data_IF_713304273559
#
_entry.id   IF_713304273559
#
_cell.length_a   1.000
_cell.length_b   1.000
_cell.length_c   1.000
_cell.angle_alpha   90.00
_cell.angle_beta   90.00
_cell.angle_gamma   90.00
#
_symmetry.space_group_name_H-M   'P 1'
#
loop_
_entity.id
_entity.type
_entity.pdbx_description
1 polymer ?
#
# COMPACT_ATOMS: atom_id res chain seq x y z
N UNK A 1 8.35 18.84 -8.36
CA UNK A 1 8.52 17.93 -7.03
C UNK A 1 8.26 16.62 -7.79
N UNK A 2 9.06 15.86 -7.36
CA UNK A 2 9.15 14.09 -7.42
C UNK A 2 8.51 13.55 -6.10
N UNK A 3 7.39 12.52 -6.17
CA UNK A 3 6.70 11.75 -5.49
C UNK A 3 7.28 10.75 -5.77
N UNK A 4 7.05 9.70 -4.68
CA UNK A 4 7.38 7.88 -5.47
C UNK A 4 6.51 7.32 -4.30
N UNK A 5 4.87 7.31 -4.56
CA UNK A 5 3.82 7.10 -3.70
C UNK A 5 3.71 4.98 -4.24
N UNK A 6 3.87 4.76 -3.34
CA UNK A 6 3.86 3.10 -2.55
C UNK A 6 2.43 2.71 -2.17
N UNK A 7 2.38 1.59 -2.62
CA UNK A 7 0.64 0.58 -2.52
C UNK A 7 0.95 -0.76 -2.48
N UNK A 8 -0.13 -0.95 -1.97
CA UNK A 8 -0.39 -2.78 -1.67
C UNK A 8 -0.11 -3.31 -2.93
N UNK A 9 0.19 -3.23 -4.21
CA UNK A 9 -0.15 -3.41 -5.73
C UNK A 9 -1.13 -4.26 -5.90
N UNK A 10 -2.10 -3.81 -5.45
CA UNK A 10 -3.78 -4.24 -5.63
C UNK A 10 -3.40 -5.70 -4.83
N UNK A 11 -2.76 -6.04 -3.73
CA UNK A 11 -3.10 -7.18 -3.04
C UNK A 11 -4.06 -7.06 -1.82
N UNK A 12 -4.86 -8.22 -1.59
CA UNK A 12 -5.83 -8.05 -0.27
C UNK A 12 -5.83 -9.56 0.69
N UNK A 13 -6.54 -9.13 1.68
CA UNK A 13 -6.09 -10.55 2.74
C UNK A 13 -5.03 -10.20 3.41
N UNK A 14 -4.67 -11.24 4.13
CA UNK A 14 -3.39 -11.45 4.83
C UNK A 14 -1.80 -11.19 4.05
N UNK A 15 -2.07 -11.71 3.18
CA UNK A 15 -0.63 -12.09 2.43
C UNK A 15 -0.42 -10.73 1.87
N UNK A 16 1.00 -11.05 1.81
CA UNK A 16 1.88 -9.43 0.77
C UNK A 16 1.44 -9.78 -0.72
N UNK A 17 1.89 -8.72 -1.54
CA UNK A 17 1.73 -9.00 -2.81
C UNK A 17 2.82 -10.26 -3.61
N UNK A 18 2.54 -10.50 -4.35
CA UNK A 18 3.81 -10.97 -5.02
C UNK A 18 4.94 -10.03 -6.15
N UNK A 19 5.79 -10.62 -6.93
CA UNK A 19 6.62 -9.75 -7.68
C UNK A 19 5.44 -9.17 -8.59
N UNK A 20 4.77 -10.17 -9.33
CA UNK A 20 4.06 -9.61 -10.58
C UNK A 20 3.25 -9.05 -10.32
N UNK A 21 2.36 -8.55 -9.23
CA UNK A 21 1.57 -7.82 -8.81
C UNK A 21 2.01 -6.36 -8.85
N UNK A 22 3.23 -6.28 -7.93
CA UNK A 22 4.09 -5.06 -8.27
C UNK A 22 4.67 -4.51 -9.36
N UNK A 23 4.69 -5.43 -10.10
CA UNK A 23 5.62 -5.33 -11.81
C UNK A 23 4.56 -4.54 -12.43
N UNK A 24 2.93 -5.12 -12.15
CA UNK A 24 2.41 -4.69 -12.82
C UNK A 24 2.10 -3.05 -12.10
N UNK A 25 1.85 -3.09 -11.28
CA UNK A 25 1.26 -1.84 -9.97
C UNK A 25 2.16 -0.67 -10.56
N UNK A 26 3.56 -0.81 -10.78
CA UNK A 26 4.45 0.23 -11.04
C UNK A 26 5.25 0.23 -12.12
N UNK A 27 4.69 -0.46 -13.37
CA UNK A 27 5.31 -0.62 -14.97
C UNK A 27 5.37 0.90 -15.73
N UNK A 28 4.35 1.76 -15.35
CA UNK A 28 4.20 2.86 -15.76
C UNK A 28 5.21 4.07 -14.81
N UNK A 29 5.75 3.76 -13.31
CA UNK A 29 6.74 4.52 -12.79
C UNK A 29 7.82 4.90 -13.13
N UNK A 30 8.15 5.53 -12.86
CA UNK A 30 9.95 6.31 -13.03
C UNK A 30 10.90 5.73 -12.27
N UNK A 31 10.42 5.47 -10.82
CA UNK A 31 10.97 4.22 -10.05
C UNK A 31 10.58 3.25 -10.01
N UNK A 32 12.01 2.00 -9.42
CA UNK A 32 11.63 0.73 -9.23
C UNK A 32 11.06 0.64 -8.02
N UNK A 33 10.39 -0.53 -7.80
CA UNK A 33 9.98 -1.14 -6.55
C UNK A 33 10.48 -2.75 -6.37
N UNK A 34 11.17 -3.40 -5.55
CA UNK A 34 11.42 -5.04 -5.86
C UNK A 34 10.55 -5.41 -5.01
N UNK A 35 10.01 -6.45 -5.13
CA UNK A 35 9.46 -7.22 -3.88
C UNK A 35 9.87 -9.01 -3.47
N UNK A 36 10.39 -8.85 -2.10
CA UNK A 36 10.66 -9.94 -1.64
C UNK A 36 9.99 -10.94 -2.04
N UNK A 37 10.21 -12.26 -2.54
CA UNK A 37 9.26 -13.57 -2.84
C UNK A 37 9.20 -14.45 -1.93
N UNK A 38 10.41 -14.66 -1.09
CA UNK A 38 10.62 -15.51 0.07
C UNK A 38 10.79 -15.46 1.08
N UNK A 39 10.82 -16.03 2.81
CA UNK A 39 11.55 -16.03 3.56
C UNK A 39 10.26 -14.86 4.71
N UNK A 40 11.09 -14.57 5.55
CA UNK A 40 9.99 -13.86 6.45
C UNK A 40 9.47 -12.55 5.90
N UNK A 41 10.54 -12.40 5.37
CA UNK A 41 10.07 -10.35 4.52
C UNK A 41 9.25 -10.73 3.28
N UNK A 42 8.55 -11.91 3.40
CA UNK A 42 8.00 -12.42 1.77
C UNK A 42 6.73 -11.22 1.75
N UNK A 43 6.74 -10.61 0.83
CA UNK A 43 5.63 -9.23 0.21
C UNK A 43 6.18 -8.24 0.94
N UNK A 44 7.06 -8.45 1.25
CA UNK A 44 7.75 -6.78 1.36
C UNK A 44 8.20 -6.07 0.18
N UNK A 45 8.13 -4.48 0.03
CA UNK A 45 8.77 -3.91 -0.90
C UNK A 45 10.01 -3.45 -0.76
N UNK A 46 11.02 -2.98 -1.52
CA UNK A 46 11.96 -2.17 -1.12
C UNK A 46 12.11 -1.57 -2.55
N UNK A 47 12.99 -0.27 -2.08
CA UNK A 47 12.90 0.93 -2.91
C UNK A 47 14.34 1.30 -2.21
N UNK A 48 14.66 1.65 -3.64
CA UNK A 48 16.47 1.89 -3.32
C UNK A 48 16.37 3.56 -3.63
N UNK A 49 16.99 4.24 -2.83
CA UNK A 49 17.26 5.93 -2.72
C UNK A 49 17.77 6.42 -4.24
N UNK A 50 17.08 7.24 -5.20
CA UNK A 50 18.00 7.58 -5.98
C UNK A 50 19.36 8.84 -6.10
N UNK A 51 18.93 9.46 -4.49
CA UNK A 51 19.78 10.66 -4.41
C UNK A 51 19.61 11.22 -3.20
N UNK A 52 21.11 11.27 -2.89
CA UNK A 52 21.51 11.81 -1.27
C UNK A 52 20.93 13.01 -0.78
N UNK A 53 19.54 13.37 -0.26
CA UNK A 53 19.08 14.12 0.08
C UNK A 53 17.93 14.42 1.26
N UNK A 54 17.18 15.27 1.95
CA UNK A 54 16.37 15.04 2.99
C UNK A 54 15.00 14.42 2.02
N UNK A 55 14.57 14.07 2.64
CA UNK A 55 13.34 12.80 1.77
C UNK A 55 12.05 13.02 3.01
N UNK A 56 10.70 14.03 2.84
CA UNK A 56 10.01 13.78 3.57
C UNK A 56 8.66 12.74 3.27
N UNK A 57 8.33 11.81 4.48
CA UNK A 57 8.25 10.55 4.15
C UNK A 57 6.87 10.34 5.23
N UNK A 58 6.06 10.61 4.55
CA UNK A 58 4.23 9.97 4.58
C UNK A 58 3.88 8.82 4.79
N UNK A 59 3.07 7.59 6.16
CA UNK A 59 3.00 6.85 6.42
C UNK A 59 1.47 6.79 6.35
N UNK A 60 0.34 5.91 5.16
CA UNK A 60 -0.82 6.24 5.46
C UNK A 60 -1.01 4.79 5.92
N UNK A 61 -1.68 4.24 7.14
CA UNK A 61 -2.05 3.28 7.61
C UNK A 61 -3.28 2.41 7.35
N UNK A 62 -3.04 0.74 6.64
CA UNK A 62 -4.18 0.23 6.08
C UNK A 62 -5.72 0.89 7.27
N UNK A 63 -6.64 0.43 6.33
CA UNK A 63 -8.42 0.99 6.86
C UNK A 63 -8.16 -0.55 7.47
N UNK A 64 -9.41 -0.85 8.45
CA UNK A 64 -10.06 -2.16 8.45
C UNK A 64 -10.94 -2.60 7.54
N UNK A 65 -11.74 -3.67 7.91
CA UNK A 65 -12.80 -4.16 7.12
C UNK A 65 -14.43 -3.41 8.15
N UNK A 66 -15.05 -3.53 7.47
CA UNK A 66 -16.57 -3.51 7.97
C UNK A 66 -17.12 -4.72 8.95
N UNK A 67 -17.28 -4.65 9.87
CA UNK A 67 -17.79 -5.53 11.19
C UNK A 67 -19.27 -5.54 10.73
N UNK A 68 -19.99 -6.57 11.33
CA UNK A 68 -21.54 -7.21 11.27
C UNK A 68 -22.09 -5.61 12.02
N UNK A 69 -21.43 -5.39 13.40
CA UNK A 69 -22.70 -4.50 14.42
C UNK A 69 -21.64 -2.98 13.99
N UNK A 70 -20.49 -3.17 13.10
CA UNK A 70 -19.74 -1.44 12.84
C UNK A 70 -19.79 -1.68 11.46
N UNK A 71 -20.63 -0.90 11.23
CA UNK A 71 -20.60 -0.81 9.50
C UNK A 71 -19.63 0.41 8.66
N UNK A 72 -19.12 0.66 10.16
CA UNK A 72 -17.67 1.99 9.62
C UNK A 72 -16.29 1.38 9.63
N UNK A 73 -15.88 1.34 8.39
CA UNK A 73 -14.17 1.04 8.23
C UNK A 73 -13.12 1.64 9.32
N UNK A 74 -12.85 0.77 10.26
CA UNK A 74 -11.78 1.56 10.89
C UNK A 74 -10.42 2.17 10.09
N UNK A 75 -10.27 3.19 10.73
CA UNK A 75 -9.13 3.96 10.45
C UNK A 75 -8.11 3.49 10.55
N UNK A 76 -7.00 3.77 9.09
CA UNK A 76 -5.37 3.54 9.78
C UNK A 76 -4.90 4.59 10.52
N UNK A 77 -3.37 4.36 11.02
CA UNK A 77 -2.74 5.86 11.46
C UNK A 77 -1.96 6.31 10.10
N UNK A 78 -1.42 7.88 10.60
CA UNK A 78 -0.71 8.79 9.80
C UNK A 78 0.35 9.06 10.62
N UNK A 79 1.42 8.99 9.95
CA UNK A 79 2.79 9.58 10.51
C UNK A 79 3.28 10.15 9.21
N UNK A 80 4.08 11.24 9.39
CA UNK A 80 5.24 12.05 9.25
C UNK A 80 6.59 12.42 9.28
N UNK A 81 7.43 12.27 8.75
CA UNK A 81 9.18 12.24 9.49
C UNK A 81 9.99 12.98 8.35
N UNK A 82 11.28 13.43 8.27
CA UNK A 82 11.87 13.59 7.18
C UNK A 82 13.29 13.39 8.12
N UNK A 83 14.00 12.38 6.71
CA UNK A 83 14.89 11.52 7.18
C UNK A 83 15.88 12.20 5.91
N UNK A 84 17.49 11.86 6.61
CA UNK A 84 18.72 12.67 5.28
C UNK A 84 18.55 10.96 4.80
N UNK A 85 18.70 10.60 3.63
CA UNK A 85 18.97 9.35 2.88
C UNK A 85 19.81 9.36 2.10
N UNK A 86 20.80 8.69 1.79
CA UNK A 86 21.91 8.28 0.80
C UNK A 86 21.49 7.95 -0.69
N UNK A 87 22.06 8.20 -1.46
CA UNK A 87 21.78 7.62 -3.05
C UNK A 87 22.04 5.73 -2.34
N UNK A 88 21.67 4.95 -3.10
CA UNK A 88 21.75 3.89 -2.86
C UNK A 88 21.56 3.01 -2.04
N UNK A 89 21.35 3.94 -0.93
CA UNK A 89 20.52 3.27 0.48
C UNK A 89 19.43 2.20 0.03
N UNK A 90 18.78 1.65 0.54
CA UNK A 90 17.60 0.51 0.57
C UNK A 90 16.47 0.48 1.76
N UNK A 91 15.17 0.98 1.28
CA UNK A 91 13.91 1.30 2.41
C UNK A 91 13.15 0.20 2.43
N UNK A 92 12.94 -0.26 3.11
CA UNK A 92 12.05 -1.58 3.27
C UNK A 92 10.56 -1.51 3.73
N UNK A 93 9.55 -1.58 2.95
CA UNK A 93 8.13 -1.40 3.37
C UNK A 93 7.13 -2.24 3.32
N UNK A 94 6.57 -2.58 4.60
CA UNK A 94 5.43 -3.34 4.86
C UNK A 94 4.09 -2.24 4.39
N UNK A 95 3.78 -2.43 3.00
CA UNK A 95 2.05 -1.65 2.60
C UNK A 95 0.98 -2.09 2.86
N UNK A 96 0.20 -2.11 3.92
CA UNK A 96 -0.73 -2.78 4.33
C UNK A 96 -1.65 -2.53 3.22
N UNK A 97 -2.95 -3.49 3.36
CA UNK A 97 -3.97 -3.42 2.44
C UNK A 97 -4.96 -3.12 3.58
N UNK A 98 -5.95 -2.95 2.74
CA UNK A 98 -7.84 -2.91 3.91
C UNK A 98 -8.31 -3.98 4.29
N UNK A 99 -8.47 -3.63 5.53
CA UNK A 99 -9.56 -5.14 6.15
C UNK A 99 -10.49 -5.85 5.39
N UNK A 100 -10.55 -6.97 5.14
CA UNK A 100 -12.05 -7.92 4.90
C UNK A 100 -13.14 -7.49 5.71
N UNK A 101 -14.36 -7.41 4.99
CA UNK A 101 -15.51 -7.22 5.55
C UNK A 101 -16.09 -8.47 6.28
N UNK A 102 -16.68 -8.11 7.32
CA UNK A 102 -17.35 -9.71 7.55
C UNK A 102 -18.16 -10.33 7.04
N UNK A 103 -19.35 -9.35 6.16
CA UNK A 103 -20.50 -9.59 5.44
C UNK A 103 -19.78 -9.37 4.10
N UNK A 104 -20.08 -10.88 3.03
CA UNK A 104 -20.54 -10.03 1.87
C UNK A 104 -21.91 -9.39 1.91
N UNK A 105 -22.04 -8.41 1.22
CA UNK A 105 -23.78 -8.15 1.23
C UNK A 105 -24.42 -9.20 0.60
N UNK A 106 -25.39 -10.38 1.39
CA UNK A 106 -25.91 -11.44 0.60
C UNK A 106 -26.46 -10.94 -0.98
N UNK A 107 -25.76 -11.63 -1.82
CA UNK A 107 -26.04 -11.44 -3.02
C UNK A 107 -27.86 -11.48 -3.34
N UNK A 108 -28.62 -10.14 -3.11
CA UNK A 108 -29.49 -10.42 -4.29
C UNK A 108 -29.50 -10.09 -5.27
N UNK A 109 -30.07 -11.52 -6.31
CA UNK A 109 -29.62 -11.29 -7.82
C UNK A 109 -30.56 -10.62 -8.80
N UNK A 110 -30.14 -8.99 -7.57
CA UNK A 110 -30.33 -8.08 -9.26
C UNK A 110 -29.56 -7.05 -8.97
N UNK A 111 -29.10 -6.64 -10.59
CA UNK A 111 -27.49 -6.07 -10.91
C UNK A 111 -27.67 -4.88 -10.10
N UNK A 112 -26.49 -4.80 -9.57
CA UNK A 112 -26.46 -3.18 -9.61
C UNK A 112 -24.66 -2.90 -8.99
N UNK A 113 -23.77 -3.12 -10.48
CA UNK A 113 -22.36 -2.60 -10.63
C UNK A 113 -22.64 -1.54 -10.04
N UNK A 114 -22.24 -0.70 -8.80
CA UNK A 114 -21.67 0.48 -8.49
C UNK A 114 -20.60 0.10 -7.66
N UNK A 115 -19.73 0.00 -8.39
CA UNK A 115 -18.05 0.22 -7.63
C UNK A 115 -18.17 1.83 -7.04
N UNK A 116 -18.70 1.38 -5.64
CA UNK A 116 -19.23 2.81 -4.64
C UNK A 116 -16.87 2.66 -4.51
N UNK A 117 -16.88 3.68 -4.42
CA UNK A 117 -14.72 4.20 -4.33
C UNK A 117 -14.28 3.83 -3.24
N UNK A 118 -13.07 2.78 -4.03
CA UNK A 118 -12.60 2.12 -2.76
C UNK A 118 -11.33 2.92 -2.43
N UNK A 119 -11.45 3.56 -1.33
CA UNK A 119 -10.77 4.87 -0.94
C UNK A 119 -10.22 3.97 0.16
N UNK A 120 -8.51 3.76 -0.31
CA UNK A 120 -7.92 3.02 0.51
C UNK A 120 -7.06 3.71 1.27
N UNK A 121 -6.52 4.11 2.52
CA UNK A 121 -5.46 5.16 2.90
C UNK A 121 -4.28 4.10 2.96
N UNK A 122 -4.31 3.61 2.01
CA UNK A 122 -2.83 2.82 2.24
C UNK A 122 -1.26 2.86 1.39
N UNK A 123 -1.08 4.49 1.40
CA UNK A 123 -0.10 4.98 0.65
C UNK A 123 0.89 5.38 1.54
N UNK A 124 2.11 5.08 1.21
CA UNK A 124 3.79 5.67 1.85
C UNK A 124 3.82 6.42 0.41
N UNK A 125 4.12 7.71 0.89
CA UNK A 125 4.70 8.52 0.13
C UNK A 125 5.87 8.69 0.58
N UNK A 126 6.83 9.57 -0.49
CA UNK A 126 8.14 10.26 -0.22
C UNK A 126 8.12 11.04 -1.11
N UNK A 127 8.69 11.90 -1.08
CA UNK A 127 9.00 13.18 -1.82
C UNK A 127 10.71 14.18 -0.95
N UNK A 128 11.31 14.39 -2.50
CA UNK A 128 12.38 15.40 -2.14
C UNK A 128 11.67 16.69 -2.46
#
# INVERSE_FOLDING_TARGET
>A
MTGFPFKPCASTGREGPTRYQCNSAYIERTYKVNVIDSGHLKGVQEWTVPDTTTYSITALGASGGIGVLNTEPSKGAYAHAKFNLTAGEKIYMLVGQRGEDACSPLRSDIGQGNITGKLSGDELLAWN
#
